data_IF_067208897556
#
_entry.id   IF_067208897556
#
_cell.length_a   1.000
_cell.length_b   1.000
_cell.length_c   1.000
_cell.angle_alpha   90.00
_cell.angle_beta   90.00
_cell.angle_gamma   90.00
#
_symmetry.space_group_name_H-M   'P 1'
#
loop_
_entity.id
_entity.type
_entity.pdbx_description
1 polymer ?
#
# COMPACT_ATOMS: atom_id res chain seq x y z
N UNK A 1 -21.47 -18.61 8.00
CA UNK A 1 -20.37 -17.69 8.56
C UNK A 1 -18.41 -18.66 7.84
N UNK A 2 -18.78 -20.14 7.32
CA UNK A 2 -17.47 -20.30 7.23
C UNK A 2 -16.97 -19.74 5.47
N UNK A 3 -17.88 -19.91 4.95
CA UNK A 3 -17.81 -19.46 3.48
C UNK A 3 -17.01 -17.94 3.61
N UNK A 4 -17.42 -16.98 4.49
CA UNK A 4 -17.05 -15.62 4.61
C UNK A 4 -15.53 -15.21 5.34
N UNK A 5 -15.67 -16.29 6.20
CA UNK A 5 -14.05 -16.04 6.96
C UNK A 5 -13.35 -16.99 5.78
N UNK A 6 -13.29 -17.85 4.94
CA UNK A 6 -12.16 -18.65 4.26
C UNK A 6 -11.64 -17.31 2.91
N UNK A 7 -12.82 -17.10 2.98
CA UNK A 7 -13.11 -15.90 1.52
C UNK A 7 -11.86 -14.72 2.54
N UNK A 8 -12.10 -13.76 3.52
CA UNK A 8 -11.15 -13.11 4.38
C UNK A 8 -9.57 -13.25 4.32
N UNK A 9 -9.86 -14.81 4.96
CA UNK A 9 -8.62 -15.42 5.32
C UNK A 9 -7.91 -15.34 3.37
N UNK A 10 -8.04 -15.34 2.95
CA UNK A 10 -7.66 -15.87 1.26
C UNK A 10 -7.52 -14.32 0.81
N UNK A 11 -8.41 -13.70 1.01
CA UNK A 11 -7.75 -12.38 0.63
C UNK A 11 -6.52 -11.65 1.86
N UNK A 12 -6.49 -12.03 2.83
CA UNK A 12 -5.69 -11.09 4.02
C UNK A 12 -4.30 -12.18 3.44
N UNK A 13 -4.07 -12.97 2.89
CA UNK A 13 -2.76 -13.82 1.49
C UNK A 13 -2.89 -12.81 1.20
N UNK A 14 -3.47 -12.23 0.38
CA UNK A 14 -3.30 -11.39 -0.91
C UNK A 14 -2.91 -10.14 -0.74
N UNK A 15 -3.78 -9.67 0.87
CA UNK A 15 -2.94 -8.30 1.31
C UNK A 15 -1.77 -8.15 1.42
N UNK A 16 -1.91 -9.54 2.24
CA UNK A 16 0.25 -9.46 2.79
C UNK A 16 0.63 -9.79 1.93
N UNK A 17 0.78 -10.54 0.36
CA UNK A 17 1.61 -10.48 -0.60
C UNK A 17 1.88 -8.94 -1.05
N UNK A 18 0.92 -8.01 -1.05
CA UNK A 18 0.55 -6.87 -1.66
C UNK A 18 1.71 -5.88 -1.08
N UNK A 19 1.61 -6.31 0.55
CA UNK A 19 2.53 -5.13 1.67
C UNK A 19 3.47 -5.91 1.03
N UNK A 20 3.80 -7.36 1.46
CA UNK A 20 5.64 -7.72 1.03
C UNK A 20 6.08 -7.38 -0.24
N UNK A 21 5.52 -7.30 -1.31
CA UNK A 21 6.41 -7.00 -2.46
C UNK A 21 6.17 -4.90 -2.55
N UNK A 22 4.97 -4.54 -2.42
CA UNK A 22 4.98 -3.04 -2.38
C UNK A 22 5.39 -2.43 -1.29
N UNK A 23 5.79 -2.98 -0.25
CA UNK A 23 5.91 -2.04 1.19
C UNK A 23 5.00 -1.32 2.09
N UNK A 24 3.97 -0.62 0.90
CA UNK A 24 2.62 -0.36 1.67
C UNK A 24 1.21 -0.79 0.89
N UNK A 25 1.45 -1.05 0.06
CA UNK A 25 0.01 -1.37 -1.10
C UNK A 25 -0.83 -2.24 -0.47
N UNK A 26 -0.53 -3.28 0.55
CA UNK A 26 -1.56 -3.80 1.15
C UNK A 26 -2.59 -3.39 2.33
N UNK A 27 -2.05 -2.28 2.98
CA UNK A 27 -2.99 -1.98 4.02
C UNK A 27 -4.15 -0.69 3.26
N UNK A 28 -3.50 -0.62 1.94
CA UNK A 28 -5.32 0.20 1.06
C UNK A 28 -6.08 -1.09 1.23
N UNK A 29 -5.87 -2.36 0.70
CA UNK A 29 -7.19 -3.17 1.19
C UNK A 29 -7.74 -3.45 2.61
N UNK A 30 -6.58 -3.34 3.53
CA UNK A 30 -7.29 -4.21 4.54
C UNK A 30 -8.54 -3.56 4.98
N UNK A 31 -8.47 -2.18 5.06
CA UNK A 31 -10.00 -1.21 5.31
C UNK A 31 -11.08 -1.78 4.82
N UNK A 32 -10.89 -1.30 3.43
CA UNK A 32 -12.14 -1.96 2.27
C UNK A 32 -12.47 -3.39 2.57
N UNK A 33 -11.36 -4.39 2.77
CA UNK A 33 -11.98 -5.80 3.38
C UNK A 33 -12.46 -6.03 4.37
N UNK A 34 -11.87 -5.40 5.62
CA UNK A 34 -12.36 -5.77 6.76
C UNK A 34 -14.13 -4.89 6.91
N UNK A 35 -14.50 -3.68 6.43
CA UNK A 35 -15.22 -3.27 6.17
C UNK A 35 -16.62 -4.09 5.45
N UNK A 36 -16.50 -4.50 3.81
CA UNK A 36 -17.25 -5.06 3.06
C UNK A 36 -17.14 -7.02 3.04
N UNK A 37 -16.61 -7.12 3.74
CA UNK A 37 -16.52 -8.60 3.69
C UNK A 37 -16.49 -9.34 4.97
N UNK A 38 -15.57 -9.06 6.34
CA UNK A 38 -15.66 -8.99 7.50
C UNK A 38 -17.07 -8.47 8.08
N UNK A 39 -17.87 -7.27 7.27
CA UNK A 39 -19.10 -6.91 8.09
C UNK A 39 -18.29 -5.80 9.53
N UNK A 40 -16.81 -5.23 9.22
CA UNK A 40 -16.81 -4.28 11.19
C UNK A 40 -17.37 -2.72 10.45
N UNK A 41 -17.84 -2.60 11.27
CA UNK A 41 -17.96 -1.04 11.81
C UNK A 41 -16.71 -0.03 10.91
N UNK A 42 -17.33 0.89 10.31
CA UNK A 42 -15.78 1.10 9.43
C UNK A 42 -14.70 1.88 10.94
N UNK A 43 -15.20 2.43 11.93
CA UNK A 43 -14.20 2.46 12.85
C UNK A 43 -13.60 1.47 13.21
N UNK A 44 -14.46 0.44 13.55
CA UNK A 44 -13.59 -1.13 13.95
C UNK A 44 -12.40 -1.27 13.05
N UNK A 45 -12.90 -1.68 11.84
CA UNK A 45 -12.43 -1.92 10.91
C UNK A 45 -10.83 -1.27 10.22
N UNK A 46 -11.28 0.56 10.83
CA UNK A 46 -9.89 0.71 10.71
C UNK A 46 -8.73 0.71 12.29
N UNK A 47 -9.30 0.20 13.40
CA UNK A 47 -8.29 0.43 14.06
C UNK A 47 -7.66 -1.17 13.95
N UNK A 48 -9.03 -2.32 13.69
CA UNK A 48 -7.80 -3.69 13.20
C UNK A 48 -6.83 -3.52 11.95
N UNK A 49 -7.38 -2.48 11.18
CA UNK A 49 -6.36 -2.10 9.98
C UNK A 49 -4.96 -1.81 10.13
N UNK A 50 -4.73 -0.79 11.46
CA UNK A 50 -3.64 -0.52 12.02
C UNK A 50 -3.35 -1.44 12.81
N UNK A 51 -3.44 -2.15 13.30
CA UNK A 51 -2.86 -3.22 14.17
C UNK A 51 -2.31 -4.16 12.92
N UNK A 52 -2.90 -5.10 12.07
CA UNK A 52 -3.04 -5.49 10.98
C UNK A 52 -1.60 -5.19 10.46
N UNK A 53 -1.68 -4.18 10.02
CA UNK A 53 -1.10 -3.26 9.30
C UNK A 53 0.56 -2.96 9.86
N UNK A 54 0.54 -2.32 11.19
CA UNK A 54 1.76 -2.19 12.13
C UNK A 54 2.40 -3.43 12.40
N UNK A 55 1.59 -4.21 12.58
CA UNK A 55 2.42 -6.22 12.93
C UNK A 55 2.89 -6.30 11.67
N UNK A 56 2.18 -6.61 10.22
CA UNK A 56 3.04 -6.97 9.35
C UNK A 56 3.99 -6.25 8.64
N UNK A 57 3.38 -4.63 9.06
CA UNK A 57 5.28 -3.63 8.70
C UNK A 57 6.28 -4.11 9.49
N UNK A 58 6.39 -4.22 11.10
CA UNK A 58 7.40 -4.73 11.90
C UNK A 58 7.85 -5.83 10.88
N UNK A 59 7.63 -6.95 10.66
CA UNK A 59 8.17 -8.50 10.67
C UNK A 59 8.18 -8.03 8.94
N UNK A 60 7.83 -6.87 8.38
CA UNK A 60 8.59 -6.88 6.85
C UNK A 60 9.91 -6.13 7.06
N UNK A 61 9.69 -5.28 7.72
CA UNK A 61 10.99 -4.46 8.26
C UNK A 61 12.39 -5.04 8.45
N UNK A 62 12.55 -6.17 8.81
CA UNK A 62 13.09 -7.27 9.28
C UNK A 62 14.13 -7.93 8.32
N UNK A 63 13.00 -8.37 7.52
CA UNK A 63 13.19 -8.79 5.80
C UNK A 63 13.86 -8.01 5.36
N UNK A 64 13.39 -6.42 5.52
CA UNK A 64 14.13 -5.59 4.47
C UNK A 64 16.00 -5.12 5.60
N UNK A 65 15.40 -4.94 6.24
CA UNK A 65 16.67 -4.29 6.95
C UNK A 65 17.92 -5.16 6.76
N UNK A 66 17.67 -6.81 6.73
CA UNK A 66 18.84 -8.02 6.23
C UNK A 66 19.02 -7.57 4.79
N UNK A 67 18.73 -6.88 3.98
CA UNK A 67 18.94 -6.69 2.82
C UNK A 67 19.43 -5.56 2.46
N UNK A 68 20.14 -4.69 3.72
CA UNK A 68 20.21 -3.46 3.77
C UNK A 68 19.24 -2.22 2.98
N UNK A 69 18.61 -2.45 2.70
CA UNK A 69 17.81 -1.42 2.29
C UNK A 69 16.75 -0.13 2.65
N UNK A 70 17.24 -0.41 4.42
CA UNK A 70 16.55 0.65 5.22
C UNK A 70 17.60 1.71 5.59
N UNK A 71 16.99 3.07 5.72
CA UNK A 71 17.61 4.15 5.76
C UNK A 71 17.02 4.16 7.16
N UNK A 72 17.91 3.76 8.67
CA UNK A 72 17.25 4.17 9.45
C UNK A 72 17.23 5.86 10.25
N UNK A 73 18.12 6.60 9.97
CA UNK A 73 17.99 7.53 10.60
C UNK A 73 16.83 8.47 9.69
N UNK A 74 16.30 8.36 8.48
CA UNK A 74 15.36 9.28 7.84
C UNK A 74 14.38 8.64 8.43
N UNK A 75 14.10 7.05 8.37
CA UNK A 75 12.52 6.49 8.83
C UNK A 75 12.37 6.65 10.11
N UNK A 76 13.30 6.35 11.16
CA UNK A 76 13.04 7.41 12.63
C UNK A 76 12.75 8.52 12.86
N UNK A 77 13.53 9.72 12.08
CA UNK A 77 12.99 10.89 12.17
C UNK A 77 11.74 11.45 11.65
N UNK A 78 11.25 10.41 10.65
CA UNK A 78 10.19 10.84 9.66
C UNK A 78 8.70 9.83 10.54
N UNK A 79 9.38 8.92 11.20
CA UNK A 79 8.67 8.27 11.61
C UNK A 79 8.02 8.71 12.75
N UNK A 80 8.96 9.29 14.04
CA UNK A 80 9.09 9.76 15.02
C UNK A 80 7.61 11.62 14.98
N UNK A 81 7.86 11.95 14.02
CA UNK A 81 7.38 13.08 13.78
C UNK A 81 6.29 12.59 13.55
N UNK A 82 5.40 11.28 12.45
CA UNK A 82 4.47 11.18 11.95
C UNK A 82 3.99 10.53 13.38
N UNK A 83 4.49 9.63 14.21
CA UNK A 83 3.88 9.23 15.34
C UNK A 83 2.52 9.91 16.03
N UNK A 84 3.47 11.33 16.41
CA UNK A 84 2.62 12.16 17.04
C UNK A 84 1.09 13.02 15.89
N UNK A 85 1.72 13.15 14.53
CA UNK A 85 0.27 13.11 14.02
C UNK A 85 -0.83 11.96 13.56
N UNK A 86 -0.03 11.05 13.88
CA UNK A 86 -1.21 9.55 13.66
C UNK A 86 -1.84 9.11 15.00
N UNK A 87 -1.09 9.59 16.01
CA UNK A 87 -2.06 9.56 17.56
C UNK A 87 -3.04 10.77 17.51
N UNK A 88 -2.83 11.78 17.38
CA UNK A 88 -3.97 13.02 16.86
C UNK A 88 -4.76 12.90 16.27
N UNK A 89 -4.23 12.14 15.05
CA UNK A 89 -5.49 11.96 13.99
C UNK A 89 -6.32 10.70 14.11
N UNK A 90 -5.96 9.63 14.73
CA UNK A 90 -6.42 8.85 15.85
C UNK A 90 -7.32 9.07 16.58
N UNK A 91 -7.29 10.04 17.67
CA UNK A 91 -8.38 10.99 18.63
C UNK A 91 -9.44 11.47 17.65
N UNK A 92 -9.49 12.39 16.57
CA UNK A 92 -9.77 12.90 16.00
C UNK A 92 -10.62 11.90 14.96
N UNK A 93 -9.76 11.22 14.81
CA UNK A 93 -10.46 9.94 13.51
C UNK A 93 -11.95 9.10 14.44
N UNK A 94 -11.86 8.74 15.74
CA UNK A 94 -12.75 8.44 16.72
C UNK A 94 -14.22 9.39 17.18
N UNK A 95 -13.71 10.59 16.41
CA UNK A 95 -14.80 11.43 16.61
C UNK A 95 -15.68 11.88 15.17
N UNK A 96 -15.41 11.35 14.16
CA UNK A 96 -15.96 11.59 13.01
C UNK A 96 -16.84 10.39 12.02
N UNK A 97 -17.90 10.66 11.28
CA UNK A 97 -18.86 9.57 10.79
C UNK A 97 -17.79 8.75 10.25
N UNK A 98 -17.70 7.34 9.74
CA UNK A 98 -17.05 6.24 9.59
C UNK A 98 -17.61 6.79 7.92
N UNK A 99 -18.46 7.38 7.41
CA UNK A 99 -18.77 7.78 5.85
C UNK A 99 -17.65 8.87 5.41
N UNK A 100 -18.03 9.63 5.98
CA UNK A 100 -16.74 11.15 6.12
C UNK A 100 -15.15 10.57 5.84
N UNK A 101 -14.68 9.65 6.67
CA UNK A 101 -13.41 8.82 6.79
C UNK A 101 -13.14 7.88 5.63
N UNK A 102 -13.96 7.12 5.43
CA UNK A 102 -13.81 6.53 4.12
C UNK A 102 -14.02 7.38 2.84
N UNK A 103 -15.04 8.35 2.47
CA UNK A 103 -14.58 9.40 1.58
C UNK A 103 -13.13 9.81 1.55
N UNK A 104 -12.86 10.87 2.29
CA UNK A 104 -11.72 10.69 2.51
C UNK A 104 -10.48 9.68 2.42
N UNK A 105 -10.42 8.83 2.59
CA UNK A 105 -9.22 7.78 2.09
C UNK A 105 -9.76 7.45 0.71
N UNK A 106 -10.75 7.32 0.15
CA UNK A 106 -10.93 7.33 -1.39
C UNK A 106 -10.13 8.53 -2.25
N UNK A 107 -10.82 9.53 -1.93
CA UNK A 107 -10.02 11.17 -2.38
C UNK A 107 -9.15 11.04 -2.40
N UNK A 108 -8.38 10.69 -1.23
CA UNK A 108 -6.55 10.46 -0.87
C UNK A 108 -5.74 9.66 -2.02
N UNK A 109 -6.19 7.99 -1.59
CA UNK A 109 -5.75 6.87 -2.62
C UNK A 109 -5.37 7.80 -3.97
N UNK A 110 -6.89 8.15 -5.04
CA UNK A 110 -6.75 9.16 -5.93
C UNK A 110 -6.10 9.90 -6.16
N UNK A 111 -5.80 10.83 -5.24
CA UNK A 111 -4.71 11.88 -5.45
C UNK A 111 -3.03 11.44 -5.43
N UNK A 112 -3.00 10.40 -4.38
CA UNK A 112 -1.67 9.84 -4.24
C UNK A 112 -1.41 9.10 -5.72
N UNK A 113 -2.17 8.21 -6.30
CA UNK A 113 -2.32 7.74 -7.35
C UNK A 113 -2.01 8.45 -9.00
N UNK A 114 -2.97 9.77 -9.08
CA UNK A 114 -2.45 10.56 -9.71
C UNK A 114 -0.77 10.84 -9.45
N UNK A 115 -0.29 11.46 -8.63
CA UNK A 115 0.56 11.42 -8.19
C UNK A 115 2.06 10.55 -8.38
N UNK A 116 1.38 9.84 -8.04
CA UNK A 116 2.64 8.77 -8.70
C UNK A 116 2.88 8.18 -10.30
N UNK A 117 1.51 8.21 -10.99
CA UNK A 117 1.27 8.00 -12.33
C UNK A 117 1.92 9.35 -13.22
N UNK A 118 1.93 10.49 -13.04
CA UNK A 118 2.32 11.79 -13.38
C UNK A 118 3.38 11.48 -13.46
N UNK A 119 4.20 10.95 -12.99
CA UNK A 119 6.23 11.16 -12.96
C UNK A 119 6.63 11.97 -12.58
N UNK A 120 7.65 12.08 -11.94
CA UNK A 120 8.61 13.64 -12.02
C UNK A 120 8.60 14.09 -13.48
N UNK A 121 8.04 15.16 -13.54
CA UNK A 121 8.18 16.14 -14.79
C UNK A 121 10.05 16.09 -14.53
N UNK A 122 10.80 15.89 -15.39
CA UNK A 122 12.30 15.80 -15.06
C UNK A 122 12.64 17.19 -15.12
N UNK A 123 12.47 18.06 -13.61
CA UNK A 123 13.87 18.32 -13.40
C UNK A 123 15.15 17.85 -14.23
N UNK A 124 15.25 18.16 -14.94
CA UNK A 124 16.86 17.67 -15.75
C UNK A 124 17.58 19.16 -14.84
N UNK A 125 18.33 19.20 -14.12
CA UNK A 125 19.61 19.85 -13.84
C UNK A 125 20.82 18.74 -13.96
N UNK A 126 21.24 18.37 -15.23
CA UNK A 126 22.36 19.27 -15.96
C UNK A 126 23.67 19.28 -15.17
N UNK A 127 24.72 18.93 -15.23
CA UNK A 127 26.04 19.13 -14.62
C UNK A 127 26.53 18.36 -13.52
N UNK A 128 27.61 17.98 -13.68
CA UNK A 128 28.65 17.31 -12.54
C UNK A 128 28.39 17.27 -11.03
N UNK A 129 28.56 16.09 -10.51
CA UNK A 129 28.70 16.56 -9.16
C UNK A 129 28.30 15.24 -8.14
N UNK A 130 28.99 14.39 -7.53
CA UNK A 130 28.27 13.31 -6.61
C UNK A 130 26.90 13.76 -6.21
N UNK A 131 26.12 12.89 -5.69
CA UNK A 131 24.99 13.09 -5.46
C UNK A 131 25.29 13.85 -3.98
N UNK A 132 24.87 15.27 -3.60
CA UNK A 132 25.49 15.57 -2.21
C UNK A 132 23.96 15.51 -1.65
N UNK A 133 24.06 14.91 -0.73
CA UNK A 133 22.80 14.55 0.41
C UNK A 133 23.08 15.88 0.69
N UNK A 134 21.63 16.73 -0.23
CA UNK A 134 21.15 17.68 0.65
C UNK A 134 20.15 17.67 1.65
N UNK A 135 21.06 17.92 3.05
CA UNK A 135 20.14 17.81 3.75
C UNK A 135 18.38 18.53 3.83
N UNK A 136 17.60 17.60 3.68
CA UNK A 136 16.25 18.33 3.30
C UNK A 136 16.43 19.09 4.60
N UNK A 137 15.87 20.25 4.51
CA UNK A 137 15.47 20.92 6.00
C UNK A 137 14.93 20.15 7.11
N UNK A 138 15.42 19.94 8.01
CA UNK A 138 14.95 19.09 9.22
C UNK A 138 13.13 19.66 9.37
N UNK A 139 13.24 20.34 9.47
CA UNK A 139 11.63 21.19 9.57
C UNK A 139 10.57 20.70 8.45
N UNK A 140 11.11 20.33 7.26
CA UNK A 140 10.16 20.11 6.10
C UNK A 140 9.71 18.44 6.49
N UNK A 141 11.13 17.70 6.58
CA UNK A 141 10.93 16.19 6.73
C UNK A 141 9.61 15.84 8.57
N UNK A 142 10.21 16.76 8.99
CA UNK A 142 9.06 16.43 10.21
C UNK A 142 7.56 17.55 9.70
N UNK A 143 7.42 18.23 9.11
CA UNK A 143 6.36 19.04 8.83
C UNK A 143 5.49 17.66 7.80
N UNK A 144 6.09 17.70 6.84
CA UNK A 144 5.71 16.48 5.91
C UNK A 144 5.21 14.96 6.80
N UNK A 145 6.01 14.27 7.99
CA UNK A 145 6.11 13.32 8.57
C UNK A 145 5.01 13.29 9.45
N UNK A 146 4.32 14.72 9.94
CA UNK A 146 3.51 15.20 11.29
C UNK A 146 1.80 15.30 10.27
N UNK A 147 2.15 15.66 9.08
CA UNK A 147 1.16 15.99 8.34
C UNK A 147 0.21 14.15 7.28
N UNK A 148 1.50 14.46 6.99
CA UNK A 148 1.20 12.92 6.18
C UNK A 148 0.48 11.86 7.39
N UNK A 149 1.43 12.21 9.16
CA UNK A 149 1.06 11.29 10.17
C UNK A 149 -0.70 11.40 10.43
N UNK A 150 -0.93 12.59 10.77
CA UNK A 150 -1.99 13.12 10.75
C UNK A 150 -3.11 12.32 10.00
N UNK A 151 -3.06 12.97 8.51
CA UNK A 151 -4.10 12.23 7.78
C UNK A 151 -3.77 10.79 7.77
N UNK A 152 -2.94 10.06 8.14
CA UNK A 152 -2.83 8.53 8.18
C UNK A 152 -3.09 8.05 9.45
N UNK A 153 -3.38 8.58 9.90
CA UNK A 153 -4.06 8.35 12.01
C UNK A 153 -5.66 8.74 11.52
N UNK A 154 -5.82 9.78 11.03
CA UNK A 154 -7.53 10.40 10.98
C UNK A 154 -8.00 8.97 9.96
N UNK A 155 -7.18 8.80 8.58
CA UNK A 155 -7.88 7.86 7.79
C UNK A 155 -7.75 6.28 8.13
N UNK A 156 -6.63 6.20 8.87
CA UNK A 156 -7.03 4.79 9.47
C UNK A 156 -6.18 3.47 8.37
N UNK A 157 -5.97 3.87 7.09
CA UNK A 157 -5.20 3.10 6.66
C UNK A 157 -3.60 2.64 6.53
N UNK A 158 -3.02 2.74 7.50
CA UNK A 158 -2.08 2.22 7.77
C UNK A 158 -0.73 2.92 6.88
N UNK A 159 -1.58 4.35 6.43
CA UNK A 159 -0.49 5.25 5.51
C UNK A 159 0.43 4.56 4.47
N UNK A 160 0.43 3.48 4.25
CA UNK A 160 1.96 2.73 3.40
C UNK A 160 1.52 3.10 1.86
N UNK A 161 0.47 3.75 1.45
CA UNK A 161 0.31 4.38 0.26
C UNK A 161 0.93 5.68 -0.34
N UNK A 162 0.98 6.30 1.10
CA UNK A 162 1.37 7.90 1.30
C UNK A 162 2.93 7.75 1.41
N UNK A 163 3.31 7.22 2.39
CA UNK A 163 4.60 7.06 3.04
C UNK A 163 5.73 6.88 1.96
N UNK A 164 5.44 5.97 1.30
CA UNK A 164 6.60 5.24 0.19
C UNK A 164 6.57 6.16 -0.72
N UNK A 165 5.43 7.17 -1.47
CA UNK A 165 5.84 7.84 -2.46
C UNK A 165 6.34 9.19 -1.56
N UNK A 166 5.25 9.77 -0.83
CA UNK A 166 6.54 10.71 0.17
C UNK A 166 7.69 10.64 0.04
N UNK A 167 8.60 9.72 0.36
CA UNK A 167 9.80 9.00 0.92
C UNK A 167 10.46 9.39 -0.73
N UNK A 168 10.00 8.68 -1.87
CA UNK A 168 10.50 8.27 -2.92
C UNK A 168 10.44 9.67 -3.44
N UNK A 169 9.55 10.58 -3.91
CA UNK A 169 9.26 11.85 -4.44
C UNK A 169 10.04 13.14 -3.90
N UNK A 170 9.72 12.90 -2.25
CA UNK A 170 10.05 14.32 -1.80
C UNK A 170 11.24 13.85 -0.71
N UNK A 171 11.36 12.60 -0.22
CA UNK A 171 12.74 12.06 0.34
C UNK A 171 14.09 12.05 -0.73
N UNK A 172 13.57 12.04 -2.27
CA UNK A 172 14.41 11.34 -3.20
C UNK A 172 14.95 10.16 -3.40
N UNK A 173 14.79 8.98 -2.70
CA UNK A 173 14.96 7.88 -2.60
C UNK A 173 14.93 7.08 -3.63
N UNK A 174 15.94 6.03 -4.09
CA UNK A 174 15.43 5.03 -4.62
C UNK A 174 14.32 3.99 -4.11
N UNK A 175 13.54 3.70 -4.94
CA UNK A 175 12.13 2.83 -4.68
C UNK A 175 12.57 2.14 -3.83
N UNK A 176 13.32 1.12 -4.09
CA UNK A 176 13.65 -0.09 -3.34
C UNK A 176 13.89 0.20 -1.80
N UNK A 177 14.80 1.58 -1.43
CA UNK A 177 15.48 1.94 -0.28
C UNK A 177 14.05 2.44 0.58
N UNK A 178 13.31 3.44 -0.62
CA UNK A 178 12.48 4.01 0.06
C UNK A 178 10.74 3.20 0.62
N UNK A 179 10.84 1.83 0.12
CA UNK A 179 9.82 0.80 0.44
C UNK A 179 10.21 0.35 1.62
N UNK A 180 11.13 0.68 1.85
CA UNK A 180 12.04 -0.47 3.54
C UNK A 180 11.99 0.43 4.31
N UNK A 181 12.62 1.84 3.86
CA UNK A 181 12.25 2.70 5.01
C UNK A 181 10.82 3.32 5.17
N UNK A 182 9.89 3.24 4.82
CA UNK A 182 8.65 3.32 5.09
C UNK A 182 8.11 2.55 6.11
N UNK A 183 8.24 0.90 5.97
CA UNK A 183 8.28 -0.01 6.92
C UNK A 183 8.30 0.16 8.22
N UNK A 184 9.31 1.22 8.63
CA UNK A 184 9.79 1.27 10.07
C UNK A 184 8.89 2.59 9.92
N UNK A 185 8.31 3.52 9.44
CA UNK A 185 7.63 4.67 9.31
C UNK A 185 6.03 4.18 9.84
N UNK A 186 5.39 3.03 8.86
CA UNK A 186 4.68 3.01 8.68
C UNK A 186 4.46 1.86 10.15
N UNK A 187 4.81 0.78 10.98
CA UNK A 187 4.70 0.53 12.14
C UNK A 187 4.85 1.15 12.62
N UNK A 188 6.00 2.27 13.27
CA UNK A 188 5.69 3.22 14.21
C UNK A 188 4.49 3.92 14.22
N UNK A 189 3.58 4.44 13.24
CA UNK A 189 2.35 5.33 13.24
C UNK A 189 1.40 4.60 13.02
N UNK A 190 1.42 3.37 12.73
CA UNK A 190 0.30 2.68 12.86
C UNK A 190 0.09 1.79 14.60
N UNK A 191 0.94 1.47 15.13
CA UNK A 191 0.72 1.66 16.59
C UNK A 191 0.48 2.91 17.01
N UNK A 192 1.19 4.13 16.67
CA UNK A 192 0.32 5.64 17.36
C UNK A 192 -1.16 5.70 17.12
N UNK A 193 -0.89 5.29 15.92
CA UNK A 193 -2.84 5.48 15.61
C UNK A 193 -3.61 4.76 16.07
N UNK A 194 -3.29 3.24 16.37
CA UNK A 194 -3.83 2.01 17.16
C UNK A 194 -4.01 2.78 18.34
N UNK A 195 -3.06 3.21 19.18
CA UNK A 195 -3.37 3.87 20.41
C UNK A 195 -4.33 4.45 20.66
N UNK A 196 -4.36 5.83 19.48
CA UNK A 196 -5.47 6.95 19.83
C UNK A 196 -6.86 6.06 19.72
N UNK A 197 -7.26 5.19 18.21
CA UNK A 197 -8.42 4.56 18.26
C UNK A 197 -9.07 3.72 19.55
N UNK A 198 -7.96 3.02 20.39
CA UNK A 198 -8.39 2.19 21.45
C UNK A 198 -8.92 2.68 22.46
N UNK A 199 -9.15 4.44 22.59
CA UNK A 199 -9.40 4.86 23.54
C UNK A 199 -10.73 4.85 23.18
N UNK A 200 -11.47 4.94 21.93
CA UNK A 200 -13.05 5.25 21.36
C UNK A 200 -13.50 3.64 21.14
N UNK A 201 -13.12 2.74 20.36
CA UNK A 201 -13.50 1.59 20.05
C UNK A 201 -12.71 0.37 20.68
N UNK A 202 -13.40 -0.68 20.84
CA UNK A 202 -13.29 -1.96 21.28
C UNK A 202 -13.22 -2.67 19.91
N UNK A 203 -12.07 -4.00 19.87
CA UNK A 203 -11.67 -4.87 18.61
C UNK A 203 -12.07 -5.93 19.39
N UNK A 204 -12.08 -6.74 17.95
CA UNK A 204 -12.44 -8.10 17.80
C UNK A 204 -11.31 -9.41 17.60
N UNK A 205 -10.45 -9.04 18.90
CA UNK A 205 -9.52 -9.97 18.40
C UNK A 205 -9.32 -11.29 18.26
N UNK A 206 -10.18 -11.78 17.98
CA UNK A 206 -10.16 -13.03 17.14
C UNK A 206 -10.25 -13.14 15.79
N UNK A 207 -10.93 -12.29 15.03
CA UNK A 207 -10.98 -11.77 13.88
C UNK A 207 -9.88 -11.20 13.35
N UNK A 208 -9.15 -10.16 14.31
CA UNK A 208 -8.24 -9.23 13.92
C UNK A 208 -6.74 -10.25 13.96
N UNK A 209 -6.74 -11.10 15.14
CA UNK A 209 -5.58 -11.86 15.46
C UNK A 209 -5.51 -13.05 14.09
N UNK A 210 -6.63 -13.41 13.64
CA UNK A 210 -6.59 -14.49 12.43
C UNK A 210 -5.87 -14.00 11.10
N UNK A 211 -6.61 -12.74 11.07
CA UNK A 211 -6.70 -11.64 9.74
C UNK A 211 -5.04 -11.39 9.87
N UNK A 212 -4.55 -10.65 11.22
CA UNK A 212 -2.90 -10.64 11.26
C UNK A 212 -2.22 -12.11 10.72
N UNK A 213 -2.21 -12.96 11.13
CA UNK A 213 -1.44 -14.24 11.24
C UNK A 213 -1.35 -14.24 9.65
N UNK A 214 -2.79 -14.70 8.62
CA UNK A 214 -2.58 -14.97 7.51
C UNK A 214 -2.11 -13.64 6.48
N UNK A 215 -2.07 -12.62 6.96
CA UNK A 215 -1.49 -11.39 6.60
C UNK A 215 0.31 -11.41 6.95
N UNK A 216 0.63 -11.72 8.03
CA UNK A 216 2.10 -12.39 8.51
C UNK A 216 2.99 -13.16 6.97
N UNK A 217 1.86 -14.50 6.90
CA UNK A 217 2.47 -15.25 5.76
C UNK A 217 2.39 -14.69 4.37
N UNK A 218 1.28 -14.03 3.90
CA UNK A 218 1.36 -13.16 2.67
C UNK A 218 2.69 -12.50 2.30
N UNK A 219 2.96 -11.81 3.80
CA UNK A 219 4.06 -11.07 3.70
C UNK A 219 5.03 -11.17 3.46
N UNK A 220 5.66 -12.56 3.98
CA UNK A 220 6.70 -13.05 4.52
C UNK A 220 6.87 -13.86 2.77
N UNK A 221 6.05 -14.07 2.16
CA UNK A 221 5.95 -14.81 0.92
C UNK A 221 6.40 -13.65 0.02
N UNK A 222 5.87 -12.10 -0.03
CA UNK A 222 5.69 -11.08 -0.76
C UNK A 222 6.79 -10.30 -0.81
N UNK A 223 7.79 -10.43 0.04
CA UNK A 223 8.77 -10.06 0.97
C UNK A 223 9.98 -10.33 0.28
N UNK A 224 10.12 -11.63 -0.12
CA UNK A 224 10.92 -12.24 -0.65
C UNK A 224 10.60 -12.23 -2.46
N UNK A 225 9.74 -11.67 -2.94
CA UNK A 225 9.49 -11.14 -4.32
C UNK A 225 9.65 -10.62 -4.56
N UNK A 226 9.28 -9.12 -3.35
CA UNK A 226 9.89 -7.95 -4.05
C UNK A 226 11.14 -7.61 -4.77
N UNK A 227 12.29 -8.26 -4.40
CA UNK A 227 13.47 -8.30 -4.56
C UNK A 227 13.95 -8.66 -6.18
N UNK A 228 12.98 -9.07 -6.65
CA UNK A 228 13.28 -10.06 -7.95
C UNK A 228 12.47 -8.67 -9.63
N UNK A 229 11.83 -7.95 -8.81
CA UNK A 229 10.66 -7.13 -9.40
C UNK A 229 11.24 -5.26 -10.17
N UNK A 230 11.70 -5.23 -11.06
CA UNK A 230 12.14 -3.84 -11.29
C UNK A 230 11.80 -2.78 -10.79
N UNK A 231 12.16 -1.78 -10.32
CA UNK A 231 11.80 -0.95 -9.46
C UNK A 231 10.53 0.04 -10.72
N UNK A 232 10.74 0.14 -11.88
CA UNK A 232 9.86 1.10 -12.47
C UNK A 232 8.59 0.49 -12.73
N UNK A 233 8.50 -1.00 -13.18
CA UNK A 233 7.11 -2.32 -13.09
C UNK A 233 6.47 -1.61 -11.62
N UNK A 234 7.24 -2.28 -10.32
CA UNK A 234 6.66 -1.88 -9.07
C UNK A 234 5.93 -0.65 -8.78
N UNK A 235 6.50 0.38 -9.72
CA UNK A 235 6.02 1.67 -9.26
C UNK A 235 4.74 1.50 -9.75
N UNK A 236 4.74 1.82 -11.28
CA UNK A 236 3.55 1.82 -12.21
C UNK A 236 2.60 1.09 -11.48
N UNK A 237 3.27 -0.30 -11.52
CA UNK A 237 1.87 -1.50 -10.60
C UNK A 237 1.31 -0.95 -9.27
N UNK A 238 2.00 -0.13 -8.69
CA UNK A 238 1.24 0.35 -7.08
C UNK A 238 0.66 1.33 -7.67
N UNK A 239 0.74 2.20 -8.56
CA UNK A 239 -0.01 3.45 -8.83
C UNK A 239 -1.27 2.94 -9.51
N UNK A 240 -1.07 2.21 -10.39
CA UNK A 240 -2.31 1.54 -11.37
C UNK A 240 -3.50 0.92 -10.06
N UNK A 241 -2.88 0.15 -9.16
CA UNK A 241 -3.39 -0.60 -8.26
C UNK A 241 -4.28 0.33 -7.18
N UNK A 242 -3.50 1.30 -6.73
CA UNK A 242 -4.37 2.38 -5.79
C UNK A 242 -5.17 2.75 -6.67
N UNK A 243 -5.38 3.26 -7.66
CA UNK A 243 -6.58 3.90 -8.70
C UNK A 243 -7.41 3.42 -8.77
N UNK A 244 -7.26 1.74 -8.95
CA UNK A 244 -8.21 1.04 -9.47
C UNK A 244 -9.32 1.04 -7.68
N UNK A 245 -8.40 0.76 -6.54
CA UNK A 245 -8.92 0.56 -5.32
C UNK A 245 -9.88 1.60 -5.03
N UNK A 246 -9.26 3.02 -5.21
CA UNK A 246 -9.46 4.23 -5.02
C UNK A 246 -10.99 4.54 -5.50
N UNK A 247 -10.52 4.18 -7.16
CA UNK A 247 -12.06 4.12 -7.92
C UNK A 247 -12.92 3.53 -7.43
N UNK A 248 -12.90 2.02 -6.85
CA UNK A 248 -14.12 1.35 -6.09
C UNK A 248 -14.49 1.31 -4.94
N UNK A 249 -13.39 2.02 -3.79
CA UNK A 249 -14.32 2.56 -2.82
C UNK A 249 -15.16 4.03 -2.93
N UNK A 250 -14.71 4.62 -3.97
CA UNK A 250 -15.74 6.03 -4.03
C UNK A 250 -16.98 5.27 -4.68
N UNK A 251 -17.29 4.86 -5.73
CA UNK A 251 -18.35 4.25 -6.63
C UNK A 251 -19.29 3.51 -4.84
N UNK A 252 -18.78 3.08 -4.36
CA UNK A 252 -19.41 1.92 -3.18
C UNK A 252 -20.21 3.35 -2.49
N UNK A 253 -19.29 4.46 -1.96
CA UNK A 253 -19.74 5.46 -1.21
C UNK A 253 -20.70 6.60 -2.16
N UNK A 254 -20.95 6.61 -3.03
CA UNK A 254 -21.05 7.20 -4.33
C UNK A 254 -22.83 7.26 -3.76
N UNK A 255 -24.47 8.03 -3.54
CA UNK A 255 -25.42 8.03 -4.21
C UNK A 255 -26.24 7.26 -5.32
N UNK A 256 -27.23 6.43 -5.04
CA UNK A 256 -27.74 5.54 -6.04
C UNK A 256 -27.69 6.01 -7.34
N UNK A 257 -27.96 7.13 -7.63
CA UNK A 257 -28.07 7.70 -8.48
C UNK A 257 -27.10 8.23 -9.55
N UNK A 258 -26.22 8.29 -9.02
CA UNK A 258 -24.27 8.23 -9.93
C UNK A 258 -23.82 6.78 -9.81
N UNK A 259 -24.55 5.88 -9.29
CA UNK A 259 -23.66 4.21 -9.36
C UNK A 259 -23.27 3.61 -10.73
N UNK A 260 -24.52 4.14 -11.50
CA UNK A 260 -24.55 3.43 -12.94
C UNK A 260 -23.24 4.25 -13.76
N UNK A 261 -23.06 5.25 -14.35
CA UNK A 261 -22.11 5.92 -14.83
C UNK A 261 -20.90 5.59 -14.13
N UNK A 262 -20.15 5.96 -13.12
CA UNK A 262 -19.13 5.75 -12.68
C UNK A 262 -18.98 3.82 -12.22
N UNK A 263 -19.75 3.01 -12.42
CA UNK A 263 -19.42 1.77 -12.25
C UNK A 263 -19.41 1.54 -13.46
N UNK A 264 -19.61 2.05 -14.65
CA UNK A 264 -19.26 1.96 -16.07
C UNK A 264 -18.16 2.04 -16.36
N UNK A 265 -17.94 3.42 -16.38
CA UNK A 265 -16.10 4.39 -16.39
C UNK A 265 -14.93 3.09 -15.28
N UNK A 266 -15.57 2.82 -14.29
CA UNK A 266 -14.49 2.23 -13.45
C UNK A 266 -14.05 0.45 -14.02
N UNK A 267 -15.31 0.04 -14.65
CA UNK A 267 -15.43 -1.42 -15.17
C UNK A 267 -14.27 -1.21 -16.24
N UNK A 268 -14.60 -0.27 -17.46
CA UNK A 268 -13.79 -0.05 -18.28
C UNK A 268 -11.97 0.61 -17.61
N UNK A 269 -11.64 1.00 -16.61
CA UNK A 269 -10.38 1.28 -16.42
C UNK A 269 -10.06 -0.10 -15.92
N UNK A 270 -10.92 -0.96 -15.47
CA UNK A 270 -10.36 -2.36 -14.80
C UNK A 270 -10.49 -3.66 -15.84
N UNK A 271 -11.25 -3.33 -16.64
CA UNK A 271 -10.81 -4.03 -17.99
C UNK A 271 -9.46 -3.19 -19.06
N UNK A 272 -9.03 -1.98 -19.06
CA UNK A 272 -7.89 -1.37 -19.04
C UNK A 272 -6.69 -1.92 -18.56
N UNK A 273 -6.80 -1.92 -16.90
CA UNK A 273 -5.57 -2.38 -15.90
C UNK A 273 -5.14 -3.85 -17.15
N UNK A 274 -6.17 -4.44 -16.85
CA UNK A 274 -6.04 -6.45 -17.53
C UNK A 274 -5.31 -6.17 -18.58
N UNK A 275 -5.92 -5.42 -19.59
CA UNK A 275 -4.97 -5.20 -20.98
C UNK A 275 -3.82 -4.92 -20.74
N UNK A 276 -3.47 -3.80 -19.92
CA UNK A 276 -2.28 -3.04 -19.72
C UNK A 276 -1.28 -4.27 -19.09
N UNK A 277 -1.27 -4.75 -17.85
CA UNK A 277 -0.79 -6.38 -17.36
C UNK A 277 -0.85 -6.96 -18.35
N UNK A 278 -1.68 -7.55 -19.07
CA UNK A 278 -1.06 -8.38 -20.31
C UNK A 278 -0.58 -7.86 -21.45
N UNK A 279 -0.44 -6.39 -21.78
CA UNK A 279 0.43 -5.93 -22.58
C UNK A 279 1.19 -5.37 -22.36
N UNK A 280 1.98 -4.96 -21.01
CA UNK A 280 3.46 -4.21 -20.77
C UNK A 280 4.15 -4.95 -19.65
N UNK A 281 3.64 -6.24 -19.52
CA UNK A 281 4.07 -7.27 -18.15
C UNK A 281 4.74 -8.02 -18.82
N UNK A 282 6.06 -7.92 -19.04
CA UNK A 282 6.37 -9.21 -20.43
C UNK A 282 6.64 -10.57 -19.49
N UNK A 283 6.35 -10.30 -18.23
CA UNK A 283 6.65 -11.94 -17.15
C UNK A 283 5.45 -12.43 -16.86
N UNK A 284 4.74 -12.40 -17.28
CA UNK A 284 3.43 -12.97 -17.00
C UNK A 284 3.75 -15.10 -17.42
N UNK A 285 3.66 -16.05 -16.52
CA UNK A 285 4.22 -17.39 -16.62
C UNK A 285 3.26 -18.31 -17.75
N UNK A 286 1.63 -17.10 -17.95
CA UNK A 286 1.24 -18.41 -18.86
C UNK A 286 2.13 -18.08 -20.59
N UNK A 287 2.75 -17.35 -20.79
CA UNK A 287 3.16 -16.90 -22.12
C UNK A 287 4.35 -18.50 -22.23
N UNK A 288 4.71 -19.41 -21.34
CA UNK A 288 5.61 -20.37 -21.66
C UNK A 288 5.13 -21.48 -22.02
N UNK A 289 3.59 -21.55 -21.81
CA UNK A 289 3.49 -22.88 -22.09
C UNK A 289 3.13 -22.91 -23.48
N UNK A 290 3.12 -22.10 -24.58
CA UNK A 290 3.06 -22.48 -26.17
C UNK A 290 4.36 -22.55 -26.99
N UNK A 291 5.34 -22.13 -26.12
CA UNK A 291 6.45 -22.09 -26.70
C UNK A 291 7.45 -23.49 -27.15
N UNK A 292 6.95 -24.49 -25.80
CA UNK A 292 7.60 -25.75 -25.82
C UNK A 292 7.09 -26.69 -27.25
N UNK A 293 6.35 -26.70 -27.93
CA UNK A 293 5.95 -27.86 -28.87
C UNK A 293 6.31 -26.75 -30.23
N UNK A 294 6.66 -25.78 -30.80
CA UNK A 294 7.05 -25.51 -32.09
C UNK A 294 9.03 -25.56 -32.34
N UNK A 295 9.35 -25.76 -31.19
CA UNK A 295 11.06 -26.27 -31.26
C UNK A 295 11.01 -27.75 -31.59
N UNK A 296 10.53 -28.98 -31.28
CA UNK A 296 11.27 -30.25 -31.64
C UNK A 296 10.99 -30.14 -32.77
N UNK A 297 10.61 -30.00 -34.52
CA UNK A 297 10.49 -30.56 -35.19
C UNK A 297 11.44 -29.96 -36.46
N UNK A 298 12.32 -29.48 -36.08
CA UNK A 298 13.15 -29.22 -36.94
C UNK A 298 14.99 -29.43 -36.21
N UNK A 299 14.89 -31.20 -36.03
CA UNK A 299 16.03 -31.45 -35.52
C UNK A 299 15.87 -32.78 -35.71
N UNK A 300 15.35 -33.51 -36.66
CA UNK A 300 15.52 -35.12 -37.23
C UNK A 300 15.77 -34.62 -39.06
N UNK A 301 17.29 -34.65 -39.49
CA UNK A 301 17.79 -34.76 -40.43
C UNK A 301 18.66 -35.46 -40.22
N UNK A 302 19.09 -37.20 -40.69
CA UNK A 302 19.96 -37.60 -40.66
C UNK A 302 20.28 -38.66 -42.27
N UNK A 303 21.48 -38.09 -42.57
CA UNK A 303 22.21 -38.24 -43.72
C UNK A 303 21.78 -39.87 -44.27
#
# INVERSE_FOLDING_TARGET
MTTALILVLALSVLIGLSLGVLGGGGSILTVPILVYVAGFEAKEAIAASLFVVGVTSAVSVFSHARAGRVMWRTGLLFGAAGMVGAFVGGLLGGHIPGQILLIAFALMMVATSIAMIRGRKKKADAGTGTPKHTELPLFRVLLDGLVVGLVTGLVGAGGGFLVVPALALLGGLPMAIAVGTSLVVIAMKSFAGLAGYLTTVELDWGITLSVTAAAIVGTLIGSRLAGRIPEAALRKGFGWFVLVMGAFVLIQQAPVDLRGPIALGVAGAALVAAAVCWFFVSACPLRKSNRTTLERDTQTTPV
#
